data_IF_374350995921
#
_entry.id   IF_374350995921
#
_cell.length_a   1.000
_cell.length_b   1.000
_cell.length_c   1.000
_cell.angle_alpha   90.00
_cell.angle_beta   90.00
_cell.angle_gamma   90.00
#
_symmetry.space_group_name_H-M   'P 1'
#
loop_
_entity.id
_entity.type
_entity.pdbx_description
1 polymer ?
#
# COMPACT_ATOMS: atom_id res chain seq x y z
N UNK A 1 57.88 -19.48 -29.35
CA UNK A 1 56.86 -18.94 -28.75
C UNK A 1 55.43 -19.24 -28.67
N UNK A 2 55.33 -20.93 -28.09
CA UNK A 2 53.93 -21.84 -27.43
C UNK A 2 54.04 -21.97 -26.43
N UNK A 3 54.60 -21.84 -25.41
CA UNK A 3 54.39 -22.72 -24.24
C UNK A 3 54.17 -22.02 -23.13
N UNK A 4 53.45 -20.55 -23.02
CA UNK A 4 53.36 -19.69 -21.62
C UNK A 4 51.82 -19.93 -22.27
N UNK A 5 51.11 -19.96 -22.87
CA UNK A 5 49.56 -19.81 -23.23
C UNK A 5 48.47 -20.89 -22.49
N UNK A 6 49.23 -21.63 -22.54
CA UNK A 6 48.77 -23.24 -21.65
C UNK A 6 48.96 -23.19 -20.14
N UNK A 7 49.51 -22.49 -19.62
CA UNK A 7 49.82 -23.00 -18.34
C UNK A 7 49.20 -21.62 -17.45
N UNK A 8 49.17 -20.75 -18.01
CA UNK A 8 48.03 -19.70 -17.36
C UNK A 8 46.49 -19.69 -17.65
N UNK A 9 45.55 -20.69 -18.45
CA UNK A 9 44.92 -21.19 -18.55
C UNK A 9 44.48 -22.81 -17.32
N UNK A 10 45.31 -23.13 -16.90
CA UNK A 10 45.14 -23.84 -16.24
C UNK A 10 45.10 -23.21 -14.57
N UNK A 11 45.92 -22.19 -14.31
CA UNK A 11 45.88 -21.29 -12.79
C UNK A 11 44.33 -20.88 -13.10
N UNK A 12 44.20 -20.28 -13.89
CA UNK A 12 42.75 -20.04 -13.91
C UNK A 12 41.49 -20.75 -13.63
N UNK A 13 41.42 -21.78 -14.45
CA UNK A 13 40.50 -23.17 -14.12
C UNK A 13 40.84 -23.44 -12.88
N UNK A 14 41.67 -23.64 -12.11
CA UNK A 14 41.73 -24.49 -10.79
C UNK A 14 41.75 -23.26 -9.56
N UNK A 15 41.10 -21.75 -10.27
CA UNK A 15 40.69 -20.78 -9.09
C UNK A 15 39.82 -20.70 -9.12
N UNK A 16 39.11 -20.98 -10.06
CA UNK A 16 37.69 -20.75 -10.17
C UNK A 16 36.78 -22.04 -9.56
N UNK A 17 37.28 -23.45 -10.18
CA UNK A 17 37.08 -24.55 -9.09
C UNK A 17 37.21 -24.21 -7.69
N UNK A 18 37.98 -23.73 -6.87
CA UNK A 18 38.56 -23.29 -5.53
C UNK A 18 37.25 -22.36 -4.99
N UNK A 19 37.00 -21.41 -5.72
CA UNK A 19 35.97 -20.60 -5.54
C UNK A 19 35.03 -20.97 -5.74
N UNK A 20 34.40 -21.48 -6.66
CA UNK A 20 32.74 -22.32 -6.56
C UNK A 20 32.73 -23.52 -5.51
N UNK A 21 34.22 -23.99 -4.86
CA UNK A 21 33.96 -25.05 -4.30
C UNK A 21 33.21 -24.49 -2.83
N UNK A 22 34.40 -23.27 -2.42
CA UNK A 22 34.14 -22.20 -1.36
C UNK A 22 32.53 -21.91 -1.35
N UNK A 23 32.16 -21.01 -2.41
CA UNK A 23 30.93 -20.82 -2.03
C UNK A 23 29.61 -21.74 -2.34
N UNK A 24 29.91 -22.75 -3.02
CA UNK A 24 29.61 -24.23 -2.35
C UNK A 24 28.98 -25.05 -1.18
N UNK A 25 30.12 -24.30 -0.06
CA UNK A 25 30.61 -24.88 1.07
C UNK A 25 29.55 -23.67 2.04
N UNK A 26 29.73 -22.29 1.73
CA UNK A 26 29.02 -21.77 1.90
C UNK A 26 27.60 -21.77 1.76
N UNK A 27 26.96 -22.25 0.85
CA UNK A 27 25.54 -21.68 0.54
C UNK A 27 25.31 -23.38 1.12
N UNK A 28 26.10 -24.79 1.90
CA UNK A 28 25.93 -25.92 2.91
C UNK A 28 25.59 -25.43 3.77
N UNK A 29 26.36 -24.85 4.67
CA UNK A 29 26.53 -24.27 5.86
C UNK A 29 24.84 -23.54 5.66
N UNK A 30 25.02 -22.44 5.28
CA UNK A 30 23.75 -21.16 5.56
C UNK A 30 22.28 -22.50 5.20
N UNK A 31 22.07 -23.57 4.48
CA UNK A 31 21.50 -24.37 4.26
C UNK A 31 20.87 -25.61 5.54
N UNK A 32 22.25 -25.60 6.25
CA UNK A 32 22.60 -26.53 7.36
C UNK A 32 22.02 -25.62 8.34
N UNK A 33 21.96 -24.15 8.64
CA UNK A 33 21.61 -23.67 9.87
C UNK A 33 20.34 -23.52 9.66
N UNK A 34 19.66 -23.26 8.51
CA UNK A 34 18.22 -23.40 8.32
C UNK A 34 17.45 -24.32 8.45
N UNK A 35 17.68 -25.52 8.31
CA UNK A 35 17.13 -27.03 8.88
C UNK A 35 17.42 -27.25 9.98
N UNK A 36 17.43 -26.69 11.07
CA UNK A 36 17.19 -27.25 12.45
C UNK A 36 16.46 -26.11 13.06
N UNK A 37 15.68 -25.35 12.36
CA UNK A 37 14.50 -24.64 12.58
C UNK A 37 12.74 -25.23 12.44
N UNK A 38 12.42 -26.55 12.03
CA UNK A 38 11.26 -26.52 11.63
C UNK A 38 10.66 -28.02 12.41
N UNK A 39 10.44 -28.19 13.46
CA UNK A 39 9.55 -29.27 13.88
C UNK A 39 8.89 -28.74 15.23
N UNK A 40 8.57 -27.23 15.48
CA UNK A 40 7.84 -26.73 16.46
C UNK A 40 6.58 -26.65 16.01
N UNK A 41 5.65 -27.06 16.59
CA UNK A 41 4.28 -26.57 15.92
C UNK A 41 3.79 -25.16 16.67
N UNK A 42 3.19 -24.69 15.82
CA UNK A 42 3.03 -22.70 15.97
C UNK A 42 2.94 -22.71 17.48
N UNK A 43 3.59 -21.86 17.87
CA UNK A 43 3.10 -21.19 19.72
C UNK A 43 1.44 -20.60 19.47
N UNK A 44 0.98 -21.01 20.00
CA UNK A 44 -0.45 -21.02 20.63
C UNK A 44 -0.63 -19.64 21.29
N UNK A 45 -1.02 -18.30 20.37
CA UNK A 45 -1.56 -17.23 21.64
C UNK A 45 -2.81 -17.66 22.26
N UNK A 46 -3.54 -18.95 22.84
CA UNK A 46 -4.23 -18.81 23.57
C UNK A 46 -3.61 -19.24 25.07
N UNK A 47 -2.09 -19.16 24.64
CA UNK A 47 -1.76 -19.56 26.00
C UNK A 47 -0.95 -18.15 26.32
N UNK A 48 -0.69 -18.34 27.86
CA UNK A 48 0.02 -17.04 28.36
C UNK A 48 1.73 -16.74 27.81
N UNK A 49 2.36 -17.72 27.76
CA UNK A 49 3.69 -18.07 27.12
C UNK A 49 3.88 -17.95 25.82
N UNK A 50 2.76 -18.59 25.06
CA UNK A 50 2.80 -17.95 23.26
C UNK A 50 2.41 -17.03 23.35
N UNK A 51 1.65 -15.82 23.69
CA UNK A 51 1.33 -14.75 23.46
C UNK A 51 2.30 -13.39 23.56
N UNK A 52 3.15 -14.49 24.66
CA UNK A 52 4.23 -13.14 25.01
C UNK A 52 5.70 -13.97 24.60
N UNK A 53 5.84 -14.54 23.98
CA UNK A 53 6.71 -15.23 22.98
C UNK A 53 6.40 -14.63 21.10
N UNK A 54 4.94 -14.45 20.74
CA UNK A 54 4.85 -13.72 19.72
C UNK A 54 5.16 -11.96 20.03
N UNK A 55 4.82 -11.70 21.27
CA UNK A 55 5.08 -10.22 21.88
C UNK A 55 6.73 -9.54 21.97
N UNK A 56 7.10 -10.79 22.36
CA UNK A 56 8.80 -10.24 22.73
C UNK A 56 9.51 -10.74 21.14
N UNK A 57 8.83 -11.24 20.06
CA UNK A 57 9.44 -11.40 19.05
C UNK A 57 9.07 -10.23 18.20
N UNK A 58 7.87 -9.76 17.80
CA UNK A 58 7.58 -8.78 16.96
C UNK A 58 8.52 -7.40 17.88
N UNK A 59 8.54 -7.30 19.23
CA UNK A 59 9.25 -6.25 19.56
C UNK A 59 10.48 -5.76 19.10
N UNK A 60 11.17 -7.12 19.19
CA UNK A 60 13.07 -7.57 18.86
C UNK A 60 12.68 -7.11 17.93
N UNK A 61 11.93 -7.39 17.03
CA UNK A 61 11.93 -7.35 15.31
C UNK A 61 12.23 -5.72 14.96
N UNK A 62 11.24 -5.36 15.41
CA UNK A 62 11.27 -4.13 15.24
C UNK A 62 12.06 -3.60 15.79
N UNK A 63 12.71 -3.21 16.86
CA UNK A 63 14.33 -2.45 17.45
C UNK A 63 15.12 -2.92 17.17
N UNK A 64 15.31 -4.14 15.80
CA UNK A 64 16.31 -4.00 15.28
C UNK A 64 16.05 -3.80 13.71
N UNK A 65 14.94 -3.94 13.65
CA UNK A 65 15.07 -3.56 11.61
C UNK A 65 14.49 -2.48 11.29
N UNK A 66 13.76 -1.28 12.09
CA UNK A 66 12.89 -0.36 11.98
C UNK A 66 14.19 1.00 11.66
N UNK A 67 13.67 1.40 10.35
CA UNK A 67 14.66 2.60 9.94
C UNK A 67 15.50 3.36 10.61
N UNK A 68 13.94 3.79 11.34
CA UNK A 68 14.83 5.25 12.63
C UNK A 68 15.16 4.42 13.88
N UNK A 69 16.67 4.35 14.17
CA UNK A 69 16.94 3.91 15.59
C UNK A 69 16.23 4.63 16.71
N UNK A 70 15.97 5.88 16.34
CA UNK A 70 15.26 6.67 17.76
C UNK A 70 13.75 6.51 17.55
N UNK A 71 12.93 5.50 17.02
CA UNK A 71 11.75 6.02 16.79
C UNK A 71 10.80 6.78 17.05
N UNK A 72 11.24 8.07 16.35
CA UNK A 72 10.54 9.19 15.97
C UNK A 72 10.71 9.54 17.89
N UNK A 73 11.78 9.88 18.06
CA UNK A 73 11.89 9.84 19.59
C UNK A 73 11.08 9.16 20.72
N UNK A 74 10.69 7.86 20.36
CA UNK A 74 9.37 7.33 21.14
C UNK A 74 10.66 6.17 21.79
N UNK A 75 10.42 6.13 23.29
CA UNK A 75 11.39 5.37 24.11
C UNK A 75 10.23 3.73 24.01
N UNK A 76 11.08 2.74 23.18
CA UNK A 76 10.82 1.38 22.37
C UNK A 76 11.22 0.84 23.86
N UNK A 77 11.88 0.90 24.43
CA UNK A 77 11.86 0.12 26.18
C UNK A 77 10.29 0.65 26.84
N UNK A 78 9.90 1.40 26.77
CA UNK A 78 9.03 1.59 27.90
C UNK A 78 7.61 1.55 27.25
N UNK A 79 7.51 1.14 25.67
CA UNK A 79 6.41 0.71 24.95
C UNK A 79 6.23 -1.23 25.10
N UNK A 80 7.36 -1.35 25.42
CA UNK A 80 7.66 -3.02 26.10
C UNK A 80 6.98 -2.96 27.40
N UNK A 81 7.45 -2.02 28.43
CA UNK A 81 7.29 -2.26 29.78
C UNK A 81 5.70 -1.98 30.09
N UNK A 82 5.32 -1.29 29.18
CA UNK A 82 3.31 -0.71 28.99
C UNK A 82 2.48 -1.59 28.47
N UNK A 83 3.08 -2.67 27.20
CA UNK A 83 2.27 -3.28 26.23
C UNK A 83 2.54 -4.97 26.56
N UNK A 84 3.45 -5.38 27.14
CA UNK A 84 3.57 -6.96 27.81
C UNK A 84 2.94 -7.52 28.51
N UNK A 85 2.84 -6.76 29.89
CA UNK A 85 2.10 -6.80 30.58
C UNK A 85 0.30 -7.46 30.37
N UNK A 86 -0.48 -5.98 29.08
CA UNK A 86 -1.16 -6.10 28.59
C UNK A 86 -2.00 -7.44 27.68
N UNK A 87 -0.27 -7.88 26.82
CA UNK A 87 -0.34 -9.25 26.22
C UNK A 87 -0.24 -10.08 26.88
N UNK A 88 0.07 -9.97 27.84
CA UNK A 88 -0.30 -11.48 29.07
C UNK A 88 -1.30 -11.26 29.15
N UNK A 89 -2.42 -10.44 29.70
CA UNK A 89 -3.61 -10.70 30.25
C UNK A 89 -4.69 -10.81 28.99
N UNK A 90 -4.74 -10.41 27.60
CA UNK A 90 -5.32 -10.69 26.65
C UNK A 90 -6.34 -12.26 26.63
N UNK A 91 -7.44 -12.00 26.59
CA UNK A 91 -8.09 -13.50 27.12
C UNK A 91 -8.03 -14.41 25.66
N UNK A 92 -8.53 -13.63 24.85
CA UNK A 92 -8.54 -13.91 23.21
C UNK A 92 -7.36 -13.46 22.18
N UNK A 93 -6.89 -14.55 21.30
CA UNK A 93 -5.91 -14.35 21.04
C UNK A 93 -6.53 -12.59 19.26
N UNK A 94 -7.72 -12.32 19.03
CA UNK A 94 -8.17 -11.06 18.87
C UNK A 94 -7.45 -10.06 19.59
N UNK A 95 -8.15 -10.08 21.03
CA UNK A 95 -7.73 -9.10 22.05
C UNK A 95 -5.71 -9.24 21.94
N UNK A 96 -5.26 -10.16 22.02
CA UNK A 96 -4.06 -9.78 22.01
C UNK A 96 -3.16 -9.29 20.33
N UNK A 97 -3.55 -9.42 19.22
CA UNK A 97 -3.43 -8.73 18.56
C UNK A 97 -3.74 -7.04 18.47
N UNK A 98 -4.96 -7.00 19.36
CA UNK A 98 -4.77 -5.45 19.33
C UNK A 98 -4.15 -4.78 20.23
N UNK A 99 -3.44 -5.41 20.96
CA UNK A 99 -2.06 -4.57 22.05
C UNK A 99 -0.93 -4.37 20.98
N UNK A 100 -0.70 -5.96 20.11
CA UNK A 100 0.10 -5.32 19.43
C UNK A 100 -0.28 -4.21 18.21
N UNK A 101 -1.13 -4.80 17.89
CA UNK A 101 -1.69 -3.23 16.89
C UNK A 101 -1.21 -1.98 17.62
N UNK A 102 -1.64 -1.81 19.04
CA UNK A 102 -1.36 -0.69 19.62
C UNK A 102 -0.07 -0.35 19.96
N UNK A 103 0.36 -0.73 20.37
CA UNK A 103 2.02 -0.90 20.28
C UNK A 103 2.98 -0.66 18.90
N UNK A 104 2.61 -1.09 17.87
CA UNK A 104 3.24 -0.98 16.73
C UNK A 104 2.55 0.35 16.43
N UNK A 105 1.18 1.03 16.40
CA UNK A 105 0.65 2.16 16.21
C UNK A 105 1.41 3.88 17.04
N UNK A 106 2.11 3.20 17.64
CA UNK A 106 2.83 4.54 18.82
C UNK A 106 3.73 5.01 17.72
N UNK A 107 4.19 4.10 16.54
CA UNK A 107 5.46 4.54 16.02
C UNK A 107 5.08 5.55 14.34
N UNK A 108 3.37 5.45 14.36
CA UNK A 108 2.59 6.57 13.77
C UNK A 108 3.50 6.66 12.19
N UNK A 109 3.45 5.49 11.94
CA UNK A 109 3.84 4.90 10.39
C UNK A 109 2.32 3.85 9.68
N UNK A 110 2.58 3.61 8.78
CA UNK A 110 1.77 3.40 7.88
C UNK A 110 2.33 2.14 7.20
N UNK A 111 3.20 1.67 7.34
CA UNK A 111 3.88 -0.09 6.84
C UNK A 111 4.42 -0.70 7.45
N UNK A 112 4.92 -0.05 8.95
CA UNK A 112 4.95 -1.57 10.33
C UNK A 112 3.36 -1.43 10.59
N UNK A 113 3.26 -3.04 10.55
CA UNK A 113 1.63 -3.60 10.27
C UNK A 113 1.87 -5.76 11.12
N UNK A 114 0.71 -5.40 11.93
CA UNK A 114 0.91 -6.39 12.20
C UNK A 114 -0.50 -7.36 11.99
N UNK A 115 -0.53 -9.06 11.53
CA UNK A 115 -1.62 -9.84 10.51
C UNK A 115 -1.25 -11.04 11.51
N UNK A 116 -2.91 -11.35 12.53
CA UNK A 116 -2.94 -12.29 13.02
C UNK A 116 -3.08 -13.58 11.77
N UNK A 117 -2.84 -14.87 12.43
CA UNK A 117 -2.78 -16.17 11.26
C UNK A 117 -4.09 -15.71 11.00
N UNK A 118 -5.23 -15.84 11.48
CA UNK A 118 -6.80 -15.59 10.90
C UNK A 118 -6.77 -14.65 10.01
N UNK A 119 -6.11 -13.75 9.89
CA UNK A 119 -6.65 -12.80 8.78
C UNK A 119 -5.92 -13.39 6.87
N UNK A 120 -5.01 -14.35 6.90
CA UNK A 120 -4.39 -14.89 5.96
C UNK A 120 -3.85 -14.42 4.75
N UNK A 121 -3.17 -12.89 5.49
CA UNK A 121 -2.83 -12.29 4.49
C UNK A 121 -1.59 -12.35 3.29
N UNK A 122 -2.46 -12.16 2.24
CA UNK A 122 -2.14 -12.02 1.05
C UNK A 122 -1.62 -10.82 -0.09
N UNK A 123 -0.12 -10.66 -0.02
CA UNK A 123 -0.10 -8.98 -0.55
C UNK A 123 -0.76 -9.06 -2.18
N UNK A 124 -0.92 -9.82 -2.89
CA UNK A 124 -0.97 -10.07 -4.39
C UNK A 124 -2.32 -10.22 -4.59
N UNK A 125 -3.26 -10.92 -3.39
CA UNK A 125 -4.66 -11.01 -3.50
C UNK A 125 -5.16 -10.36 -2.28
N UNK A 126 -5.40 -9.57 -2.05
CA UNK A 126 -5.43 -8.41 -0.56
C UNK A 126 -7.05 -8.68 -0.43
N UNK A 127 -7.48 -9.14 0.62
CA UNK A 127 -8.63 -9.32 1.09
C UNK A 127 -9.10 -8.65 2.39
N UNK A 128 -10.10 -7.94 2.25
CA UNK A 128 -10.76 -7.18 3.35
C UNK A 128 -12.00 -7.50 4.00
N UNK A 129 -12.30 -7.16 5.19
CA UNK A 129 -13.55 -7.19 5.57
C UNK A 129 -14.82 -6.61 5.40
N UNK A 130 -15.62 -6.86 4.91
CA UNK A 130 -17.02 -5.64 4.09
C UNK A 130 -18.20 -6.05 4.51
N UNK A 131 -19.17 -4.84 4.31
CA UNK A 131 -20.66 -5.04 4.44
C UNK A 131 -20.95 -4.51 2.73
N UNK A 132 -20.36 -4.58 1.67
CA UNK A 132 -20.90 -4.25 1.06
C UNK A 132 -21.03 -2.59 0.79
N UNK A 133 -20.41 -1.94 1.54
CA UNK A 133 -20.16 -0.45 1.65
C UNK A 133 -19.04 0.69 1.35
N UNK A 134 -18.57 1.32 0.70
CA UNK A 134 -17.28 2.13 0.63
C UNK A 134 -17.88 3.35 1.42
N UNK A 135 -16.97 3.78 2.13
CA UNK A 135 -17.44 5.06 2.48
C UNK A 135 -16.08 5.90 2.74
N UNK A 136 -16.28 7.20 2.45
CA UNK A 136 -15.10 8.09 2.58
C UNK A 136 -15.66 9.14 3.27
N UNK A 137 -14.98 10.46 3.43
CA UNK A 137 -15.69 11.87 4.45
C UNK A 137 -15.70 12.19 2.88
N UNK A 138 -16.73 13.19 2.90
CA UNK A 138 -16.94 14.11 1.68
C UNK A 138 -18.07 14.65 2.29
N UNK A 139 -17.42 16.42 2.26
CA UNK A 139 -17.82 17.58 2.95
C UNK A 139 -17.78 17.60 4.57
N UNK A 140 -17.03 16.95 4.87
CA UNK A 140 -16.77 16.55 6.30
C UNK A 140 -17.42 15.80 6.89
N UNK A 141 -18.22 14.57 6.35
CA UNK A 141 -19.13 13.67 6.82
C UNK A 141 -18.89 12.26 5.94
N UNK A 142 -19.15 11.36 7.03
CA UNK A 142 -18.91 10.08 6.18
C UNK A 142 -20.12 9.41 5.19
N UNK A 143 -19.60 9.28 4.55
CA UNK A 143 -20.66 9.50 3.02
C UNK A 143 -20.39 8.32 2.22
N UNK A 144 -21.63 7.38 2.08
CA UNK A 144 -21.58 6.34 1.12
C UNK A 144 -20.78 6.63 -0.19
N UNK A 145 -19.31 6.19 -0.74
CA UNK A 145 -19.35 6.36 -1.98
C UNK A 145 -19.30 4.97 -3.08
N UNK A 146 -19.82 4.01 -2.79
CA UNK A 146 -19.69 2.87 -3.48
C UNK A 146 -20.99 2.07 -2.52
N UNK A 147 -21.56 0.88 -3.57
CA UNK A 147 -22.62 0.25 -2.92
C UNK A 147 -22.70 -1.06 -4.03
N UNK A 148 -21.62 -2.00 -3.07
CA UNK A 148 -21.20 -3.46 -3.96
C UNK A 148 -22.29 -3.66 -4.44
N UNK A 149 -22.40 -3.73 -6.06
CA UNK A 149 -23.66 -4.84 -6.63
C UNK A 149 -23.39 -6.66 -6.19
N UNK A 150 -24.83 -6.56 -6.09
CA UNK A 150 -25.35 -8.56 -5.26
C UNK A 150 -24.75 -8.11 -3.34
N UNK A 151 -24.37 -7.27 -2.97
CA UNK A 151 -23.89 -7.01 -1.80
C UNK A 151 -25.59 -7.31 -0.78
N UNK A 152 -25.12 -7.60 0.32
CA UNK A 152 -26.50 -7.37 1.20
C UNK A 152 -26.61 -5.67 1.71
N UNK A 153 -26.06 -4.73 1.54
CA UNK A 153 -26.21 -3.25 1.72
C UNK A 153 -27.03 -3.02 0.08
N UNK A 154 -26.69 -3.88 -1.39
CA UNK A 154 -27.37 -3.57 -1.98
C UNK A 154 -28.03 -4.10 -2.36
N UNK A 155 -28.79 -4.60 -1.50
CA UNK A 155 -30.91 -4.67 -1.14
C UNK A 155 -31.50 -3.86 -0.56
N UNK A 156 -30.68 -3.37 0.20
CA UNK A 156 -31.34 -2.60 1.21
C UNK A 156 -31.46 -1.14 0.60
N UNK A 157 -32.02 0.04 0.84
CA UNK A 157 -32.42 1.64 0.36
C UNK A 157 -30.84 2.31 0.00
N UNK A 158 -29.80 2.30 1.04
CA UNK A 158 -28.76 2.88 1.14
C UNK A 158 -28.04 3.05 -0.40
N UNK A 159 -27.66 4.24 -0.66
CA UNK A 159 -27.12 5.00 -2.15
C UNK A 159 -26.11 5.47 -1.88
N UNK A 160 -25.14 5.57 -3.03
CA UNK A 160 -24.12 6.43 -2.95
C UNK A 160 -24.51 7.74 -3.01
N UNK A 161 -23.72 8.99 -1.87
CA UNK A 161 -24.17 10.34 -1.36
C UNK A 161 -24.95 9.89 -0.23
N UNK A 162 -24.99 8.68 0.48
CA UNK A 162 -25.78 8.89 1.91
C UNK A 162 -25.11 8.41 2.88
N UNK A 163 -25.19 9.79 3.82
CA UNK A 163 -24.09 9.87 4.97
C UNK A 163 -24.44 8.73 6.41
N UNK A 164 -23.41 7.91 6.74
CA UNK A 164 -23.18 6.88 7.89
C UNK A 164 -23.36 7.77 9.29
N UNK A 165 -24.92 7.69 9.95
CA UNK A 165 -24.84 8.27 11.60
C UNK A 165 -24.86 7.34 12.34
N UNK A 166 -25.33 6.17 12.33
CA UNK A 166 -24.93 5.68 13.15
C UNK A 166 -24.00 3.85 12.95
N UNK A 167 -23.24 3.19 13.56
CA UNK A 167 -22.95 1.83 14.19
C UNK A 167 -23.19 1.37 15.14
N UNK A 168 -24.13 -0.24 15.18
CA UNK A 168 -24.58 -0.21 16.12
C UNK A 168 -25.17 0.13 17.39
N UNK A 169 -26.03 1.11 17.11
CA UNK A 169 -26.84 2.52 17.52
C UNK A 169 -25.76 3.69 18.36
N UNK A 170 -24.49 3.62 18.18
CA UNK A 170 -23.53 4.47 18.66
C UNK A 170 -23.13 5.70 17.31
N UNK A 171 -23.17 6.77 17.98
CA UNK A 171 -22.71 7.74 16.75
C UNK A 171 -21.64 7.41 16.06
N UNK A 172 -21.90 7.53 14.56
CA UNK A 172 -20.55 7.36 14.01
C UNK A 172 -19.10 7.89 14.06
N UNK A 173 -19.72 9.10 15.23
CA UNK A 173 -18.39 10.02 15.24
C UNK A 173 -17.37 9.02 16.35
N UNK A 174 -18.18 8.51 17.45
CA UNK A 174 -17.42 7.69 18.24
C UNK A 174 -16.99 6.57 17.91
N UNK A 175 -17.22 5.79 16.96
CA UNK A 175 -17.11 4.68 15.81
C UNK A 175 -15.89 4.98 15.33
N UNK A 176 -15.67 6.65 14.81
CA UNK A 176 -14.14 7.17 13.94
C UNK A 176 -13.27 7.40 15.30
N UNK A 177 -13.59 7.85 16.34
CA UNK A 177 -12.76 8.17 17.08
C UNK A 177 -11.86 7.09 17.98
N UNK A 178 -12.84 5.71 18.05
CA UNK A 178 -12.23 4.62 18.75
C UNK A 178 -11.22 4.15 17.92
N UNK A 179 -11.51 4.12 16.30
CA UNK A 179 -10.27 3.80 15.17
C UNK A 179 -9.27 4.73 15.17
N UNK A 180 -9.15 5.55 15.17
CA UNK A 180 -8.59 6.75 15.17
C UNK A 180 -7.15 6.26 16.29
N UNK A 181 -7.61 5.76 17.57
CA UNK A 181 -6.81 5.56 19.04
C UNK A 181 -5.54 4.15 18.14
N UNK A 182 -6.44 3.63 17.12
CA UNK A 182 -4.89 2.55 16.48
C UNK A 182 -4.88 2.82 15.03
N UNK A 183 -4.98 4.31 14.77
CA UNK A 183 -4.78 4.58 13.24
C UNK A 183 -3.01 3.97 12.95
N UNK A 184 -2.15 4.44 13.98
CA UNK A 184 -0.45 4.36 13.21
C UNK A 184 -0.56 5.26 12.54
N UNK A 185 -0.65 6.93 12.45
CA UNK A 185 -0.44 7.26 11.30
C UNK A 185 -0.34 8.92 11.70
N UNK A 186 0.86 9.71 11.19
CA UNK A 186 1.15 10.75 12.04
C UNK A 186 0.60 11.91 11.32
N UNK A 187 -0.27 11.89 10.41
CA UNK A 187 -0.86 12.81 9.70
C UNK A 187 -2.45 12.65 9.77
N UNK A 188 -3.36 13.18 10.35
CA UNK A 188 -4.68 13.41 11.14
C UNK A 188 -5.38 13.09 9.97
N UNK A 189 -5.52 13.52 9.01
CA UNK A 189 -6.29 13.45 7.49
C UNK A 189 -6.14 11.85 7.18
N UNK A 190 -4.98 11.54 6.70
CA UNK A 190 -4.75 10.16 6.41
C UNK A 190 -5.30 9.07 7.82
N UNK A 191 -4.81 9.12 8.70
CA UNK A 191 -5.74 8.31 9.80
C UNK A 191 -7.19 8.94 10.20
N UNK A 192 -7.98 9.69 9.69
CA UNK A 192 -9.22 10.18 9.57
C UNK A 192 -9.52 8.71 8.34
N UNK A 193 -9.09 9.54 7.34
CA UNK A 193 -9.44 8.36 6.36
C UNK A 193 -9.52 6.88 6.28
N UNK A 194 -8.84 5.99 6.85
CA UNK A 194 -8.39 4.96 7.59
C UNK A 194 -9.59 4.78 8.32
N UNK A 195 -9.46 5.10 9.13
CA UNK A 195 -10.47 5.38 10.16
C UNK A 195 -11.73 4.62 9.92
N UNK A 196 -12.15 6.09 8.86
CA UNK A 196 -13.16 5.87 7.67
C UNK A 196 -13.43 4.61 7.28
N UNK A 197 -12.71 4.56 6.45
CA UNK A 197 -12.49 2.71 5.77
C UNK A 197 -12.38 1.71 6.65
N UNK A 198 -12.39 1.73 7.57
CA UNK A 198 -12.60 0.33 8.35
C UNK A 198 -13.98 0.76 9.26
N UNK A 199 -14.60 1.47 8.83
CA UNK A 199 -16.19 1.88 10.29
C UNK A 199 -16.54 -0.18 10.19
N UNK A 200 -16.78 -0.82 9.47
CA UNK A 200 -17.20 -2.04 9.25
C UNK A 200 -16.40 -2.73 9.40
N UNK A 201 -15.13 -2.69 9.88
CA UNK A 201 -13.93 -3.99 10.57
C UNK A 201 -14.36 -5.05 11.56
N UNK A 202 -14.55 -5.70 11.26
CA UNK A 202 -14.48 -7.12 12.38
C UNK A 202 -14.51 -8.30 12.12
N UNK A 203 -15.12 -9.44 12.92
CA UNK A 203 -15.00 -10.70 12.91
C UNK A 203 -15.99 -11.10 11.46
N UNK A 204 -15.85 -11.64 10.30
CA UNK A 204 -16.61 -12.19 9.51
C UNK A 204 -17.39 -13.25 9.69
N UNK A 205 -18.82 -13.08 9.15
CA UNK A 205 -20.05 -13.58 9.94
C UNK A 205 -20.82 -13.01 10.53
N UNK A 206 -20.29 -11.34 11.52
CA UNK A 206 -21.24 -11.51 12.27
C UNK A 206 -21.58 -10.20 11.64
N UNK A 207 -22.91 -9.69 12.17
CA UNK A 207 -23.75 -9.12 12.09
C UNK A 207 -23.20 -7.38 12.64
N UNK A 208 -23.73 -6.26 11.85
CA UNK A 208 -23.44 -4.93 12.26
C UNK A 208 -24.72 -4.22 11.82
N UNK A 209 -25.32 -3.36 12.55
CA UNK A 209 -26.77 -2.29 12.17
C UNK A 209 -25.66 -1.18 11.86
N UNK A 210 -26.34 -0.71 10.43
CA UNK A 210 -26.06 0.27 9.72
C UNK A 210 -26.96 1.28 9.98
N UNK A 211 -26.96 2.57 10.62
CA UNK A 211 -27.73 3.74 10.50
C UNK A 211 -27.54 4.71 9.30
N UNK A 212 -28.07 5.54 7.88
CA UNK A 212 -27.96 6.19 7.41
C UNK A 212 -28.58 7.17 6.99
N UNK A 213 -28.55 8.25 6.87
CA UNK A 213 -29.33 9.57 6.48
C UNK A 213 -29.42 9.60 4.63
N UNK A 214 -30.47 10.11 3.97
CA UNK A 214 -30.37 10.02 2.75
C UNK A 214 -30.46 11.57 2.51
N UNK A 215 -30.61 11.38 0.87
CA UNK A 215 -30.63 13.15 0.54
C UNK A 215 -31.89 13.76 0.66
N UNK A 216 -32.89 13.59 1.60
CA UNK A 216 -33.79 14.25 2.18
C UNK A 216 -33.53 14.14 3.28
N UNK A 217 -32.70 13.86 4.21
CA UNK A 217 -32.36 13.48 5.12
C UNK A 217 -33.24 12.61 6.15
N UNK A 218 -33.81 11.78 5.84
CA UNK A 218 -34.78 10.38 6.47
C UNK A 218 -33.64 10.01 6.65
N UNK A 219 -33.47 9.34 7.85
CA UNK A 219 -32.82 8.23 8.60
C UNK A 219 -33.36 7.23 8.13
N UNK A 220 -32.76 6.13 8.05
CA UNK A 220 -32.77 4.58 8.04
C UNK A 220 -31.75 3.65 8.12
N UNK A 221 -32.07 2.31 8.56
CA UNK A 221 -31.31 1.43 9.04
C UNK A 221 -31.29 -0.19 8.33
N UNK A 222 -30.50 -1.08 8.45
CA UNK A 222 -30.35 -2.27 8.12
C UNK A 222 -29.33 -3.27 8.82
N UNK A 223 -29.63 -4.06 9.17
CA UNK A 223 -28.81 -4.94 9.97
C UNK A 223 -27.97 -5.89 8.87
N UNK A 224 -26.61 -5.73 8.61
CA UNK A 224 -25.51 -6.00 7.72
C UNK A 224 -24.86 -7.16 7.92
N UNK A 225 -24.26 -7.97 7.09
CA UNK A 225 -23.64 -9.06 7.61
C UNK A 225 -21.88 -8.99 7.20
N UNK A 226 -21.01 -8.97 7.61
CA UNK A 226 -19.81 -9.03 7.61
C UNK A 226 -19.12 -10.20 6.29
N UNK A 227 -18.55 -10.06 5.28
CA UNK A 227 -18.07 -11.15 4.84
C UNK A 227 -16.36 -10.42 4.24
N UNK A 228 -15.87 -11.39 4.15
CA UNK A 228 -14.29 -11.53 3.00
C UNK A 228 -14.74 -11.38 2.39
N UNK A 229 -14.36 -10.24 1.57
CA UNK A 229 -14.27 -9.78 0.10
C UNK A 229 -12.76 -10.02 -0.04
N UNK A 230 -12.82 -9.90 -1.82
CA UNK A 230 -11.33 -10.11 -2.54
C UNK A 230 -11.24 -8.73 -3.32
N UNK A 231 -10.16 -8.10 -3.64
CA UNK A 231 -10.09 -6.97 -4.39
C UNK A 231 -8.87 -7.42 -5.27
N UNK A 232 -9.65 -7.33 -6.86
CA UNK A 232 -8.96 -7.96 -7.90
C UNK A 232 -7.78 -6.21 -7.67
N UNK A 233 -6.48 -7.05 -8.19
CA UNK A 233 -5.92 -5.65 -8.30
C UNK A 233 -5.08 -5.55 -9.45
N UNK A 234 -5.65 -4.62 -10.65
CA UNK A 234 -5.44 -4.83 -12.07
C UNK A 234 -5.25 -3.71 -12.63
N UNK A 235 -5.38 -3.88 -14.21
CA UNK A 235 -4.85 -2.30 -14.79
C UNK A 235 -6.48 -2.29 -15.69
N UNK A 236 -7.08 -1.63 -15.70
CA UNK A 236 -8.21 -1.00 -15.88
C UNK A 236 -8.00 0.15 -17.64
N UNK A 237 -8.50 -0.01 -18.52
CA UNK A 237 -8.35 1.18 -19.47
C UNK A 237 -9.99 1.56 -20.06
N UNK A 238 -9.84 2.57 -20.77
CA UNK A 238 -11.24 3.04 -21.10
C UNK A 238 -10.99 3.93 -22.31
N UNK A 239 -11.41 4.10 -23.33
CA UNK A 239 -11.89 5.66 -24.38
C UNK A 239 -13.25 6.45 -23.86
N UNK A 240 -12.47 7.72 -23.67
CA UNK A 240 -13.29 8.80 -23.35
C UNK A 240 -13.52 10.10 -24.83
N UNK A 241 -13.49 9.43 -25.34
CA UNK A 241 -13.61 10.65 -26.81
C UNK A 241 -12.19 10.16 -27.38
N UNK A 242 -11.28 11.27 -27.32
CA UNK A 242 -9.87 11.42 -27.89
C UNK A 242 -8.90 10.81 -26.85
N UNK A 243 -9.36 10.80 -25.34
CA UNK A 243 -8.42 10.58 -23.89
C UNK A 243 -9.00 9.29 -23.63
N UNK A 244 -7.84 8.17 -23.64
CA UNK A 244 -7.26 7.19 -22.68
C UNK A 244 -6.98 7.73 -21.17
N UNK A 245 -8.31 6.93 -20.88
CA UNK A 245 -8.14 6.78 -19.50
C UNK A 245 -7.72 4.96 -19.10
N UNK A 246 -6.54 5.15 -18.03
CA UNK A 246 -5.65 4.21 -17.60
C UNK A 246 -5.85 3.99 -15.82
N UNK A 247 -6.13 3.54 -15.62
CA UNK A 247 -6.18 2.89 -14.19
C UNK A 247 -5.37 1.63 -13.76
N UNK A 248 -4.43 1.96 -13.05
CA UNK A 248 -3.70 0.87 -12.63
C UNK A 248 -4.25 1.13 -11.01
N UNK A 249 -4.70 -0.29 -10.09
CA UNK A 249 -4.97 -0.53 -9.13
C UNK A 249 -3.94 -0.98 -7.84
N UNK A 250 -2.77 -1.42 -8.14
CA UNK A 250 -1.39 -1.47 -7.34
C UNK A 250 -0.47 -1.81 -8.48
N UNK A 251 1.34 -1.75 -8.07
CA UNK A 251 1.96 -1.84 -9.21
C UNK A 251 2.44 -3.54 -8.59
N UNK A 252 2.40 -4.30 -9.76
CA UNK A 252 2.83 -5.88 -9.77
C UNK A 252 3.23 -5.99 -10.84
N UNK A 253 4.46 -7.14 -10.86
CA UNK A 253 4.96 -7.37 -11.59
C UNK A 253 3.87 -8.08 -13.19
N UNK A 254 2.83 -8.49 -12.58
CA UNK A 254 1.75 -9.12 -14.00
C UNK A 254 1.12 -7.70 -14.59
N UNK A 255 0.88 -6.72 -13.24
CA UNK A 255 0.12 -5.06 -13.93
C UNK A 255 0.89 -4.78 -14.22
N UNK A 256 2.59 -4.24 -14.30
CA UNK A 256 3.50 -3.75 -14.97
C UNK A 256 3.39 -4.11 -16.34
N UNK A 257 3.14 -5.25 -16.27
CA UNK A 257 3.41 -6.59 -17.81
C UNK A 257 2.22 -5.97 -18.84
N UNK A 258 1.26 -6.54 -18.11
CA UNK A 258 -0.07 -6.40 -18.86
C UNK A 258 -0.22 -5.12 -19.64
N UNK A 259 -0.09 -4.15 -18.30
CA UNK A 259 -0.39 -2.56 -18.88
C UNK A 259 1.19 -2.16 -20.06
N UNK A 260 2.34 -2.65 -19.85
CA UNK A 260 2.70 -2.37 -21.03
C UNK A 260 2.62 -2.95 -22.63
N UNK A 261 1.58 -4.33 -22.23
CA UNK A 261 1.62 -5.20 -23.29
C UNK A 261 0.57 -4.67 -24.28
N UNK A 262 -0.90 -3.98 -22.81
CA UNK A 262 -1.86 -3.41 -23.84
C UNK A 262 -1.84 -2.01 -24.44
N UNK A 263 -0.85 -1.53 -23.75
CA UNK A 263 -0.81 -0.12 -24.10
C UNK A 263 -0.54 0.38 -25.64
N UNK A 264 0.02 0.24 -26.61
CA UNK A 264 0.09 0.49 -27.60
C UNK A 264 -1.34 0.41 -28.72
N UNK A 265 -1.90 -0.73 -28.07
CA UNK A 265 -3.57 -0.55 -28.98
C UNK A 265 -4.78 0.49 -27.95
N UNK A 266 -3.94 0.58 -26.88
CA UNK A 266 -5.29 1.05 -25.57
C UNK A 266 -4.81 2.92 -26.37
N UNK A 267 -3.73 3.58 -26.60
CA UNK A 267 -3.29 4.49 -27.12
C UNK A 267 -3.23 4.69 -28.94
N UNK A 268 -4.19 4.06 -29.19
CA UNK A 268 -4.07 3.98 -30.75
C UNK A 268 -5.28 4.80 -31.12
N UNK A 269 -5.35 6.16 -31.82
CA UNK A 269 -5.95 7.40 -31.79
C UNK A 269 -6.46 8.30 -30.56
N UNK A 270 -5.61 8.24 -29.85
CA UNK A 270 -5.38 8.94 -28.66
C UNK A 270 -5.07 10.19 -28.61
N UNK A 271 -5.22 11.40 -28.37
CA UNK A 271 -4.44 12.57 -28.07
C UNK A 271 -4.23 13.06 -26.81
N UNK A 272 -4.92 12.61 -25.81
CA UNK A 272 -4.46 12.87 -24.49
C UNK A 272 -4.45 11.44 -23.50
N UNK A 273 -3.59 11.49 -22.50
CA UNK A 273 -4.10 10.48 -21.11
C UNK A 273 -4.48 11.08 -19.94
N UNK A 274 -5.10 10.32 -18.97
CA UNK A 274 -5.81 10.57 -18.30
C UNK A 274 -5.32 9.14 -16.96
N UNK A 275 -4.06 9.06 -15.91
CA UNK A 275 -3.76 8.35 -15.91
C UNK A 275 -4.50 8.23 -14.05
N UNK A 276 -5.51 7.84 -13.97
CA UNK A 276 -6.52 7.27 -12.72
C UNK A 276 -4.97 6.07 -11.76
N UNK A 277 -4.50 6.95 -10.37
CA UNK A 277 -4.10 6.59 -9.17
C UNK A 277 -4.83 6.93 -7.98
N UNK A 278 -5.93 7.28 -8.32
CA UNK A 278 -7.17 7.62 -7.02
C UNK A 278 -6.89 6.46 -6.12
N UNK A 279 -7.11 5.22 -6.50
CA UNK A 279 -7.28 4.15 -5.84
C UNK A 279 -5.78 3.52 -5.59
N UNK A 280 -4.88 3.63 -6.25
CA UNK A 280 -3.23 3.09 -5.82
C UNK A 280 -2.57 3.23 -4.58
N UNK A 281 -2.87 2.20 -4.14
CA UNK A 281 -2.06 1.99 -2.88
C UNK A 281 -0.70 1.83 -2.58
N UNK A 282 -0.07 1.89 -3.81
CA UNK A 282 1.54 1.40 -4.07
C UNK A 282 1.54 0.36 -4.69
N UNK A 283 2.74 -0.74 -4.23
CA UNK A 283 2.94 -2.15 -4.16
C UNK A 283 4.70 -2.42 -4.26
N UNK A 284 5.06 -3.09 -6.04
CA UNK A 284 6.53 -3.31 -5.70
C UNK A 284 6.78 -2.06 -6.54
N UNK A 285 7.87 -1.64 -6.26
CA UNK A 285 8.76 -0.29 -6.62
C UNK A 285 9.95 -0.58 -8.20
N UNK A 286 9.65 -1.48 -8.35
CA UNK A 286 10.46 -2.09 -9.56
C UNK A 286 9.59 -1.89 -10.55
N UNK A 287 8.11 -2.77 -10.08
CA UNK A 287 7.36 -2.50 -11.40
C UNK A 287 7.02 -1.11 -11.73
N UNK A 288 6.38 -0.46 -10.75
CA UNK A 288 6.33 0.97 -10.46
C UNK A 288 7.21 1.83 -11.61
N UNK A 289 8.82 1.82 -11.31
CA UNK A 289 9.54 2.25 -11.81
C UNK A 289 9.78 1.52 -13.67
N UNK A 290 9.23 0.62 -13.94
CA UNK A 290 8.74 -0.17 -14.78
C UNK A 290 7.57 0.82 -15.67
N UNK A 291 6.69 0.90 -15.42
CA UNK A 291 5.88 1.49 -15.59
C UNK A 291 5.71 2.99 -15.89
N UNK A 292 7.12 3.93 -15.10
CA UNK A 292 7.46 4.86 -15.10
C UNK A 292 8.13 5.13 -16.49
N UNK A 293 9.13 3.75 -16.64
CA UNK A 293 10.11 4.07 -17.83
C UNK A 293 9.12 4.51 -19.38
N UNK A 294 8.05 4.34 -19.49
CA UNK A 294 7.09 4.66 -20.39
C UNK A 294 7.09 6.31 -20.63
N UNK A 295 6.82 6.67 -19.67
CA UNK A 295 6.66 8.27 -19.56
C UNK A 295 7.83 9.16 -19.31
N UNK A 296 8.78 8.69 -18.68
CA UNK A 296 10.12 9.08 -18.17
C UNK A 296 11.13 8.86 -19.00
N UNK A 297 12.02 9.60 -18.95
CA UNK A 297 13.46 9.45 -20.02
C UNK A 297 13.90 8.53 -19.05
N UNK A 298 14.74 7.64 -20.03
CA UNK A 298 15.80 6.21 -19.32
C UNK A 298 16.68 6.76 -18.58
N UNK A 299 16.96 6.34 -16.98
CA UNK A 299 18.02 6.66 -16.26
C UNK A 299 17.35 8.09 -15.13
N UNK A 300 16.33 8.27 -15.56
CA UNK A 300 15.36 8.84 -14.13
C UNK A 300 15.31 8.87 -13.21
N UNK A 301 15.87 9.25 -12.42
CA UNK A 301 16.33 9.17 -10.96
C UNK A 301 14.81 9.59 -10.16
N UNK A 302 14.54 8.39 -9.45
CA UNK A 302 12.95 7.87 -9.31
C UNK A 302 13.44 8.72 -7.63
N UNK A 303 14.75 8.63 -7.05
CA UNK A 303 14.96 9.02 -5.74
C UNK A 303 15.45 7.69 -4.85
N UNK A 304 15.85 8.03 -3.21
CA UNK A 304 16.78 7.11 -2.68
C UNK A 304 15.82 6.69 -1.73
N UNK A 305 16.25 5.28 -1.33
CA UNK A 305 16.17 4.38 -0.10
C UNK A 305 17.28 4.62 0.71
N UNK A 306 17.36 4.65 1.91
CA UNK A 306 17.87 4.53 3.10
C UNK A 306 17.54 3.60 4.23
N UNK A 307 18.60 2.86 4.60
CA UNK A 307 18.04 1.83 6.09
C UNK A 307 18.89 2.75 7.22
N UNK A 308 18.32 1.91 8.40
CA UNK A 308 19.00 2.35 9.62
C UNK A 308 20.35 2.70 9.76
N UNK A 309 21.22 1.95 9.45
CA UNK A 309 22.80 2.11 9.05
C UNK A 309 23.33 3.04 8.29
N UNK A 310 21.89 3.79 7.09
CA UNK A 310 22.75 4.75 6.28
C UNK A 310 22.76 4.22 4.90
N UNK A 311 22.98 3.19 5.01
CA UNK A 311 22.82 1.95 3.26
C UNK A 311 22.18 2.40 2.68
N UNK A 312 22.45 2.79 1.78
CA UNK A 312 21.26 3.58 0.62
C UNK A 312 21.52 2.93 -0.82
N UNK A 313 20.22 2.86 -1.55
CA UNK A 313 20.14 2.75 -3.21
C UNK A 313 19.62 4.00 -3.78
N UNK A 314 19.83 3.90 -5.33
CA UNK A 314 18.95 4.92 -5.97
C UNK A 314 17.68 4.61 -6.80
N UNK A 315 17.01 4.70 -7.03
CA UNK A 315 15.73 3.94 -7.67
C UNK A 315 15.39 4.75 -9.02
N UNK A 316 16.16 3.68 -10.13
CA UNK A 316 15.76 4.90 -11.28
C UNK A 316 14.48 4.34 -12.56
N UNK A 317 14.03 4.87 -13.54
CA UNK A 317 13.69 4.56 -14.50
C UNK A 317 14.54 3.61 -15.17
N UNK A 318 14.01 2.06 -15.95
CA UNK A 318 15.53 1.60 -16.84
C UNK A 318 14.64 1.05 -17.90
N UNK A 319 14.12 1.54 -19.24
CA UNK A 319 13.32 0.94 -20.40
C UNK A 319 13.53 -0.49 -20.54
N UNK A 320 15.26 -0.74 -20.29
CA UNK A 320 15.83 -1.65 -21.41
C UNK A 320 15.21 -3.00 -20.48
N UNK A 321 14.49 -3.27 -19.24
CA UNK A 321 13.87 -4.45 -18.65
C UNK A 321 12.77 -5.23 -19.21
N UNK A 322 12.04 -3.85 -19.80
CA UNK A 322 10.92 -4.34 -20.47
C UNK A 322 11.00 -4.46 -22.22
N UNK A 323 12.33 -4.26 -22.95
CA UNK A 323 12.16 -4.49 -23.72
C UNK A 323 13.07 -5.22 -24.19
N UNK A 324 13.06 -6.55 -24.77
CA UNK A 324 14.22 -7.55 -24.95
C UNK A 324 14.29 -7.69 -25.74
N UNK A 325 14.08 -6.88 -27.63
CA UNK A 325 14.04 -6.53 -28.87
C UNK A 325 14.26 -5.72 -29.68
N UNK A 326 13.33 -4.44 -29.09
CA UNK A 326 13.71 -3.30 -29.86
C UNK A 326 13.58 -1.79 -29.18
N UNK A 327 13.39 -0.43 -29.52
CA UNK A 327 13.39 0.59 -29.21
C UNK A 327 12.60 0.92 -27.82
N UNK A 328 12.49 1.44 -26.57
CA UNK A 328 11.80 1.33 -25.83
C UNK A 328 10.62 2.41 -25.92
N UNK A 329 9.00 1.86 -25.62
CA UNK A 329 7.79 2.57 -25.97
C UNK A 329 8.23 4.19 -25.26
N UNK A 330 8.27 5.05 -25.39
CA UNK A 330 8.25 6.50 -25.33
C UNK A 330 6.76 6.63 -25.73
N UNK A 331 6.09 7.50 -24.25
CA UNK A 331 4.82 7.70 -24.24
C UNK A 331 5.20 9.34 -24.36
N UNK A 332 4.47 10.14 -25.61
CA UNK A 332 4.98 11.85 -25.70
C UNK A 332 3.66 11.86 -25.44
N UNK A 333 2.38 11.63 -25.62
CA UNK A 333 1.16 11.99 -25.40
C UNK A 333 1.14 12.91 -24.13
N UNK A 334 0.08 13.98 -24.26
CA UNK A 334 -0.35 14.43 -22.96
C UNK A 334 -1.17 14.00 -21.67
N UNK A 335 -0.76 14.07 -20.77
CA UNK A 335 -0.64 13.43 -19.47
C UNK A 335 -0.96 14.11 -18.59
N UNK A 336 -1.98 13.89 -17.95
CA UNK A 336 -2.85 14.13 -16.80
C UNK A 336 -2.98 12.92 -15.71
N UNK A 337 -2.41 13.19 -14.17
CA UNK A 337 -2.62 12.03 -13.30
C UNK A 337 -3.57 12.18 -12.53
N UNK A 338 -4.57 11.62 -11.98
CA UNK A 338 -5.23 11.87 -10.90
C UNK A 338 -4.54 11.03 -9.93
N UNK A 339 -4.99 11.90 -8.53
CA UNK A 339 -4.08 11.45 -7.16
C UNK A 339 -5.02 11.53 -6.22
N UNK A 340 -5.65 10.85 -5.11
CA UNK A 340 -6.75 10.73 -3.85
C UNK A 340 -5.60 10.36 -2.59
N UNK A 341 -6.46 10.53 -1.31
CA UNK A 341 -5.74 9.96 -0.13
C UNK A 341 -5.44 8.61 -0.50
N UNK A 342 -5.83 7.66 -1.08
CA UNK A 342 -5.36 6.52 -1.25
C UNK A 342 -3.94 6.17 -2.21
N UNK A 343 -4.02 7.12 -3.04
CA UNK A 343 -2.22 7.31 -3.89
C UNK A 343 -1.44 7.14 -2.29
N UNK A 344 -0.30 5.69 -3.02
CA UNK A 344 0.16 6.28 -1.64
C UNK A 344 1.67 5.07 -2.09
N UNK A 345 2.50 5.18 -1.27
CA UNK A 345 3.94 4.07 -1.57
C UNK A 345 4.33 4.63 -3.14
N UNK A 346 4.51 3.46 -3.40
CA UNK A 346 5.18 3.66 -4.88
C UNK A 346 4.57 4.61 -5.42
N UNK A 347 3.15 4.87 -5.79
CA UNK A 347 2.56 5.78 -6.42
C UNK A 347 3.05 6.65 -5.91
N UNK A 348 3.13 7.57 -4.59
CA UNK A 348 3.52 8.60 -4.46
C UNK A 348 4.85 9.07 -5.10
N UNK A 349 5.70 8.22 -5.40
CA UNK A 349 7.26 7.90 -6.04
C UNK A 349 6.76 8.28 -7.89
N UNK A 350 6.33 7.56 -7.84
CA UNK A 350 6.03 7.91 -9.40
C UNK A 350 5.48 9.01 -9.38
N UNK A 351 4.29 9.55 -9.00
CA UNK A 351 3.59 10.92 -9.12
C UNK A 351 4.82 12.08 -8.70
N UNK A 352 5.26 12.23 -7.48
CA UNK A 352 6.62 12.58 -7.54
C UNK A 352 7.91 12.98 -8.52
N UNK A 353 8.06 11.85 -9.50
CA UNK A 353 9.09 12.49 -10.31
C UNK A 353 8.46 12.66 -11.77
N UNK A 354 6.81 12.24 -11.71
CA UNK A 354 6.12 12.72 -13.14
C UNK A 354 5.99 14.60 -12.85
N UNK A 355 5.71 14.96 -11.58
CA UNK A 355 5.47 15.78 -11.19
C UNK A 355 6.93 17.15 -11.38
N UNK A 356 7.98 16.35 -10.83
CA UNK A 356 8.48 17.18 -10.58
C UNK A 356 9.57 17.45 -11.76
N UNK A 357 9.21 16.29 -13.18
CA UNK A 357 9.40 16.31 -14.68
C UNK A 357 8.66 17.31 -14.99
N UNK A 358 7.75 17.99 -14.28
CA UNK A 358 6.75 18.70 -15.72
C UNK A 358 6.10 17.54 -16.83
N UNK A 359 6.10 16.27 -16.50
CA UNK A 359 5.78 15.33 -17.57
C UNK A 359 4.48 15.24 -17.67
N UNK A 360 3.83 15.42 -16.29
CA UNK A 360 2.01 15.43 -16.03
C UNK A 360 1.68 16.71 -15.19
N UNK A 361 0.68 17.23 -15.53
CA UNK A 361 0.21 18.05 -14.07
C UNK A 361 -1.00 16.80 -13.66
N UNK A 362 -0.94 17.15 -12.04
CA UNK A 362 -1.75 16.60 -11.01
C UNK A 362 -2.98 17.34 -10.78
N UNK A 363 -3.93 16.36 -10.55
CA UNK A 363 -5.26 16.52 -10.26
C UNK A 363 -5.87 16.01 -9.52
N UNK A 364 -6.52 16.50 -8.14
CA UNK A 364 -7.37 15.58 -7.36
C UNK A 364 -6.74 16.02 -5.82
N UNK A 365 -6.79 15.14 -4.96
CA UNK A 365 -6.33 15.17 -3.77
C UNK A 365 -5.36 15.00 -3.69
N UNK A 366 -4.47 15.71 -2.04
CA UNK A 366 -3.51 15.14 -1.60
C UNK A 366 -3.57 13.36 -1.37
N UNK A 367 -2.13 13.23 -1.03
CA UNK A 367 -1.87 11.49 -1.71
C UNK A 367 -1.26 11.42 0.12
N UNK A 368 -1.39 10.26 0.26
CA UNK A 368 -1.29 9.39 1.83
C UNK A 368 -0.05 9.95 2.52
N UNK A 369 1.45 10.50 2.01
CA UNK A 369 2.30 10.73 2.44
C UNK A 369 2.48 9.13 3.32
N UNK A 370 2.55 8.13 2.47
CA UNK A 370 3.11 6.73 3.02
C UNK A 370 4.15 6.16 2.38
N UNK A 371 5.36 6.39 1.98
CA UNK A 371 6.38 6.01 0.54
C UNK A 371 7.47 5.11 2.37
N UNK A 372 7.79 5.09 3.32
CA UNK A 372 7.93 3.85 4.09
C UNK A 372 8.19 2.62 3.22
N UNK A 373 9.26 1.88 3.63
CA UNK A 373 9.77 0.74 2.55
C UNK A 373 9.57 -0.42 3.30
N UNK A 374 9.29 -2.04 3.08
CA UNK A 374 9.56 -2.81 3.86
C UNK A 374 10.47 -3.73 2.92
N UNK A 375 11.61 -4.50 4.01
CA UNK A 375 12.68 -5.31 2.79
C UNK A 375 11.80 -6.48 2.72
N UNK A 376 11.51 -7.12 4.19
CA UNK A 376 11.15 -7.86 3.96
C UNK A 376 10.20 -8.54 5.07
N UNK A 377 8.99 -9.67 4.86
CA UNK A 377 7.80 -9.87 6.06
C UNK A 377 8.73 -10.94 6.98
N UNK A 378 8.47 -10.53 8.10
CA UNK A 378 8.37 -11.41 9.05
C UNK A 378 7.48 -11.94 9.54
N UNK A 379 7.58 -13.40 9.61
CA UNK A 379 6.86 -14.45 10.12
C UNK A 379 6.86 -14.56 12.06
N UNK A 380 5.88 -14.20 12.60
CA UNK A 380 5.72 -14.35 13.82
C UNK A 380 5.53 -16.23 14.30
N UNK A 381 5.86 -16.67 15.62
CA UNK A 381 6.15 -17.27 16.24
C UNK A 381 4.70 -18.63 16.16
N UNK A 382 3.20 -17.42 16.54
CA UNK A 382 2.19 -18.53 15.75
C UNK A 382 1.65 -18.31 14.43
N UNK A 383 2.76 -17.73 13.21
CA UNK A 383 1.96 -18.29 11.84
C UNK A 383 1.54 -16.46 11.42
N UNK A 384 1.13 -15.71 12.49
CA UNK A 384 1.09 -14.49 11.90
C UNK A 384 2.29 -13.39 11.04
N UNK A 385 1.76 -12.11 10.94
CA UNK A 385 3.18 -11.70 9.73
C UNK A 385 3.30 -10.52 10.37
N UNK A 386 4.36 -9.83 10.39
CA UNK A 386 4.80 -8.68 10.75
C UNK A 386 5.71 -7.75 9.54
N UNK A 387 4.97 -6.88 9.35
CA UNK A 387 5.60 -5.61 8.67
C UNK A 387 6.05 -4.77 8.57
N UNK A 388 7.62 -4.70 8.65
CA UNK A 388 8.58 -3.48 9.58
C UNK A 388 8.94 -2.50 8.73
N UNK A 389 8.49 -0.97 8.89
CA UNK A 389 9.40 0.28 8.13
C UNK A 389 10.92 -0.28 8.08
N UNK A 390 12.05 -0.42 6.91
CA UNK A 390 13.16 -0.73 7.44
C UNK A 390 13.55 0.05 6.41
N UNK A 391 13.37 0.92 5.49
CA UNK A 391 14.09 2.29 4.72
C UNK A 391 13.13 3.47 4.99
N UNK A 392 13.87 4.88 4.79
CA UNK A 392 13.15 5.64 4.64
C UNK A 392 13.31 6.16 2.99
N UNK A 393 12.21 6.81 2.78
CA UNK A 393 12.41 7.48 1.19
C UNK A 393 12.70 9.16 1.23
N UNK A 394 13.36 9.47 0.37
CA UNK A 394 13.88 10.80 0.02
C UNK A 394 13.29 10.84 -1.88
N UNK A 395 12.48 11.78 -2.66
CA UNK A 395 13.07 12.30 -3.68
C UNK A 395 14.14 12.67 -4.15
N UNK A 396 14.13 12.38 -5.43
CA UNK A 396 15.38 12.68 -6.22
C UNK A 396 16.12 14.11 -5.88
N UNK A 397 15.15 15.17 -5.79
CA UNK A 397 15.68 16.42 -4.90
C UNK A 397 15.56 16.46 -3.28
N UNK A 398 15.92 15.46 -2.78
CA UNK A 398 15.78 14.86 -0.95
C UNK A 398 14.94 15.65 -0.83
N UNK A 399 13.88 15.74 -0.59
CA UNK A 399 12.37 16.00 -0.32
C UNK A 399 11.57 14.73 0.56
N UNK A 400 11.34 15.05 1.67
CA UNK A 400 10.84 13.43 2.55
C UNK A 400 9.26 13.79 2.28
N UNK A 401 8.94 12.53 1.74
CA UNK A 401 6.95 12.63 1.50
C UNK A 401 6.51 11.79 2.60
N UNK A 402 7.37 11.41 3.37
CA UNK A 402 6.36 10.20 4.19
C UNK A 402 6.03 11.52 5.97
N UNK A 403 4.83 11.39 5.84
CA UNK A 403 3.63 12.32 6.64
C UNK A 403 3.53 13.79 5.91
N UNK A 404 3.95 13.60 4.74
CA UNK A 404 3.11 14.99 3.72
C UNK A 404 2.72 14.67 2.57
N UNK A 405 3.27 13.84 2.07
CA UNK A 405 2.13 13.04 0.35
C UNK A 405 2.52 14.31 -0.21
N UNK A 406 1.87 14.54 -1.27
CA UNK A 406 2.38 15.07 -2.79
C UNK A 406 1.27 16.18 -2.42
N UNK A 407 1.23 17.13 -3.00
CA UNK A 407 -0.14 17.72 -3.31
C UNK A 407 -0.23 18.46 -4.76
N UNK A 408 -1.44 18.13 -5.21
CA UNK A 408 -1.43 17.91 -6.88
C UNK A 408 -1.47 19.38 -7.00
N UNK A 409 -0.95 19.67 -8.21
CA UNK A 409 -1.22 21.50 -9.21
C UNK A 409 -2.31 21.72 -9.09
N UNK A 410 -3.57 20.51 -9.47
CA UNK A 410 -4.94 21.34 -8.90
C UNK A 410 -5.79 20.91 -8.34
N UNK A 411 -6.05 21.41 -6.80
CA UNK A 411 -6.73 20.71 -5.92
C UNK A 411 -8.19 20.45 -6.21
N UNK A 412 -8.65 19.48 -6.34
CA UNK A 412 -10.56 18.81 -6.55
C UNK A 412 -10.69 17.70 -5.25
N UNK A 413 -12.21 18.40 -4.84
CA UNK A 413 -12.39 18.00 -3.88
C UNK A 413 -14.26 17.48 -4.77
N UNK A 414 -13.95 16.05 -4.21
CA UNK A 414 -15.67 15.83 -4.86
C UNK A 414 -16.53 16.07 -3.62
N UNK A 415 -17.66 16.45 -4.04
CA UNK A 415 -19.05 16.70 -3.44
C UNK A 415 -20.09 15.57 -3.36
N UNK A 416 -20.89 15.82 -2.41
CA UNK A 416 -21.94 14.88 -2.40
C UNK A 416 -22.95 14.92 -3.61
N UNK A 417 -22.64 16.32 -3.85
CA UNK A 417 -23.93 16.64 -4.85
C UNK A 417 -23.10 15.44 -6.66
N UNK A 418 -21.86 15.45 -6.63
CA UNK A 418 -20.81 14.85 -7.62
C UNK A 418 -21.50 13.38 -7.60
N UNK A 419 -21.35 13.04 -6.55
CA UNK A 419 -21.56 11.39 -5.94
C UNK A 419 -22.99 10.94 -6.24
N UNK A 420 -23.59 11.90 -5.86
CA UNK A 420 -25.53 11.56 -6.31
C UNK A 420 -25.41 11.71 -7.58
N UNK A 421 -25.04 12.32 -8.23
CA UNK A 421 -24.63 12.88 -9.96
C UNK A 421 -24.24 11.84 -10.66
N UNK A 422 -23.18 10.85 -10.18
CA UNK A 422 -21.78 10.39 -10.84
C UNK A 422 -21.48 11.33 -11.66
N UNK A 423 -20.99 12.50 -11.16
CA UNK A 423 -20.45 13.33 -11.86
C UNK A 423 -18.64 12.93 -11.57
N UNK A 424 -17.79 12.98 -12.43
CA UNK A 424 -16.21 13.29 -11.99
C UNK A 424 -15.83 14.18 -12.22
N UNK A 425 -15.91 15.38 -11.06
CA UNK A 425 -15.05 16.48 -11.68
C UNK A 425 -13.72 16.69 -11.71
N UNK A 426 -13.19 15.65 -11.00
CA UNK A 426 -11.36 15.81 -11.47
C UNK A 426 -11.18 14.82 -12.89
N UNK A 427 -11.85 14.32 -13.23
CA UNK A 427 -11.52 13.83 -14.24
C UNK A 427 -12.42 15.09 -15.65
N UNK A 428 -13.49 15.43 -15.39
CA UNK A 428 -13.97 16.76 -15.96
C UNK A 428 -13.08 17.47 -16.27
N UNK A 429 -12.41 17.76 -15.27
CA UNK A 429 -11.16 19.10 -15.61
C UNK A 429 -9.64 18.70 -16.33
N UNK A 430 -9.56 17.29 -15.80
CA UNK A 430 -8.18 16.76 -16.69
C UNK A 430 -8.60 16.40 -18.47
N UNK A 431 -9.98 16.52 -18.63
CA UNK A 431 -10.54 16.59 -19.94
C UNK A 431 -10.61 18.09 -20.54
N UNK A 432 -10.75 18.45 -19.66
CA UNK A 432 -10.67 20.57 -20.53
C UNK A 432 -8.88 20.28 -20.42
N UNK A 433 -8.44 20.12 -19.87
CA UNK A 433 -6.71 20.14 -19.54
C UNK A 433 -5.98 20.04 -21.29
N UNK A 434 -6.69 18.66 -21.42
CA UNK A 434 -5.72 17.79 -22.51
C UNK A 434 -6.50 18.10 -24.03
N UNK A 435 -8.13 18.91 -24.10
CA UNK A 435 -8.61 19.33 -24.99
C UNK A 435 -8.22 20.74 -25.16
N UNK A 436 -7.32 21.14 -24.41
CA UNK A 436 -6.81 22.81 -25.19
C UNK A 436 -5.43 22.58 -24.83
N UNK A 437 -4.62 21.56 -24.82
CA UNK A 437 -3.32 21.59 -25.46
C UNK A 437 -3.16 20.87 -26.79
#
# INVERSE_FOLDING_TARGET
MGRDKTRRRRTFRALYFVLCALLASQLATASLVRAVRDDSSPVSTTTVEGRLAVFDDAWETIQERYYDPKFHGIDWQAQRATFRPAAARAGKPHEFYDVLRQMIGSLKDAHTRVYSPDEKFDWWNPRFITVGLTVREVEGVPTVIQVEAGSAAARTEVKAGDVIVNIDDQPVAEAIKQRLRYSGLSDESNARYRAIGALFEGPAGTDVKVTWSNRKGKQKSAVLQRYWNQRELGFNNQRKGNIAVLRIDAFTQTVAADFTKMLPAVLEGAEGIVLDLRGNGGGDAEAMADVASLFLDDGTNLGRFADRSGASFELETFSKRLWRSSAPLQIKLPLVVLTGENTSSAAEIMVAALQAKRRAQVIGTGTCGCVLAIRSRHALPDGGVLDVSEFDYRTAAGQRLEGVGIKPDRQILTTRADIYSRYDRAFELAKKILDAD
#
